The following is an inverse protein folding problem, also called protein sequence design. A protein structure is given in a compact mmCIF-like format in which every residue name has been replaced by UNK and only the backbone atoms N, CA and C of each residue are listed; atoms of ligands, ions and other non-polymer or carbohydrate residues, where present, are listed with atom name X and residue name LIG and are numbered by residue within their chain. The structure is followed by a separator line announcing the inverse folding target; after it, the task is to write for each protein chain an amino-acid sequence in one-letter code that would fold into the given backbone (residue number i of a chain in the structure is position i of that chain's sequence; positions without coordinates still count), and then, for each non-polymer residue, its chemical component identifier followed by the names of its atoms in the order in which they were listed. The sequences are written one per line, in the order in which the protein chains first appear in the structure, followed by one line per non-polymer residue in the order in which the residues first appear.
data_IF_831750589074
#
_entry.id   IF_831750589074
#
_cell.length_a   1.000
_cell.length_b   1.000
_cell.length_c   1.000
_cell.angle_alpha   90.00
_cell.angle_beta   90.00
_cell.angle_gamma   90.00
#
_symmetry.space_group_name_H-M   'P 1'
#
loop_
_entity.id
_entity.type
_entity.pdbx_description
1 polymer ?
#
# COMPACT_ATOMS: atom_id res chain seq x y z
N UNK A 1 11.47 -2.17 -11.21
CA UNK A 1 10.90 -1.35 -10.37
C UNK A 1 10.93 -1.46 -8.65
N UNK A 2 11.96 0.02 -8.77
CA UNK A 2 11.87 0.47 -6.92
C UNK A 2 10.66 -0.31 -6.01
N UNK A 3 10.90 -1.31 -5.34
CA UNK A 3 10.14 -1.85 -4.18
C UNK A 3 10.66 -1.36 -2.90
N UNK A 4 11.84 -0.25 -2.53
CA UNK A 4 12.07 0.02 -1.71
C UNK A 4 12.92 -0.94 -0.73
N UNK A 5 14.15 -1.71 -1.56
CA UNK A 5 14.42 -2.99 -0.82
C UNK A 5 15.94 -2.51 -1.67
N UNK A 6 16.61 -3.53 -0.76
CA UNK A 6 17.96 -3.54 -1.27
C UNK A 6 18.16 -4.54 -2.90
N UNK A 7 17.28 -5.04 -2.91
CA UNK A 7 16.95 -5.13 -4.72
C UNK A 7 15.82 -4.86 -5.45
N UNK A 8 15.97 -4.43 -7.11
CA UNK A 8 15.29 -4.82 -7.63
C UNK A 8 13.98 -5.58 -8.01
N UNK A 9 12.96 -4.60 -8.51
CA UNK A 9 11.60 -5.79 -8.71
C UNK A 9 11.66 -6.08 -10.23
N UNK A 10 11.33 -6.99 -10.71
CA UNK A 10 11.28 -7.45 -12.13
C UNK A 10 9.97 -8.20 -12.53
N UNK A 11 9.65 -7.08 -13.01
CA UNK A 11 7.90 -6.93 -13.92
C UNK A 11 8.07 -7.77 -15.42
N UNK A 12 7.43 -8.98 -15.11
CA UNK A 12 7.76 -9.32 -17.05
C UNK A 12 6.35 -8.76 -17.63
N UNK A 13 6.45 -8.30 -19.14
CA UNK A 13 5.58 -7.95 -19.71
C UNK A 13 4.31 -8.24 -19.66
N UNK A 14 4.46 -9.69 -20.12
CA UNK A 14 3.31 -11.17 -19.84
C UNK A 14 2.58 -11.16 -18.78
N UNK A 15 2.80 -10.36 -17.56
CA UNK A 15 2.78 -10.41 -16.41
C UNK A 15 1.28 -9.33 -16.61
N UNK A 16 1.86 -8.54 -17.21
CA UNK A 16 0.68 -6.84 -17.60
C UNK A 16 -0.09 -6.69 -18.40
N UNK A 17 0.17 -7.47 -19.93
CA UNK A 17 -0.67 -7.55 -20.50
C UNK A 17 -1.22 -9.16 -21.00
N UNK A 18 -0.86 -10.02 -20.24
CA UNK A 18 -2.12 -11.44 -20.51
C UNK A 18 -1.24 -12.43 -21.40
N UNK A 19 -1.77 -13.12 -21.72
CA UNK A 19 -1.44 -14.24 -22.55
C UNK A 19 -1.39 -13.71 -24.64
N UNK A 20 -1.96 -12.41 -24.31
CA UNK A 20 -2.28 -12.09 -26.03
C UNK A 20 -0.83 -11.05 -25.92
N UNK A 21 0.07 -10.74 -25.02
CA UNK A 21 1.46 -9.85 -25.30
C UNK A 21 1.70 -10.11 -27.09
N UNK A 22 1.99 -9.43 -27.16
CA UNK A 22 2.52 -9.27 -28.51
C UNK A 22 4.16 -8.07 -28.19
N UNK A 23 5.30 -8.23 -28.26
CA UNK A 23 6.33 -7.30 -28.76
C UNK A 23 6.48 -6.13 -29.76
N UNK A 24 5.05 -6.37 -30.73
CA UNK A 24 4.98 -5.77 -31.43
C UNK A 24 3.87 -4.65 -31.95
N UNK A 25 3.07 -5.22 -31.31
CA UNK A 25 2.11 -4.11 -30.46
C UNK A 25 1.70 -3.46 -29.49
N UNK A 26 2.21 -4.18 -28.90
CA UNK A 26 1.84 -3.69 -27.57
C UNK A 26 3.54 -3.32 -26.69
N UNK A 27 3.08 -1.51 -26.56
CA UNK A 27 4.13 -1.44 -26.03
C UNK A 27 3.80 -0.75 -24.15
N UNK A 28 4.88 -1.46 -23.29
CA UNK A 28 5.12 -1.40 -21.77
C UNK A 28 4.15 -0.13 -21.39
N UNK A 29 4.92 1.17 -22.39
CA UNK A 29 4.95 2.35 -22.16
C UNK A 29 3.40 2.67 -21.91
N UNK A 30 2.29 2.12 -22.78
CA UNK A 30 0.96 2.33 -22.62
C UNK A 30 -0.12 2.15 -21.65
N UNK A 31 0.29 1.13 -20.80
CA UNK A 31 0.53 0.93 -19.41
C UNK A 31 1.04 1.32 -18.25
N UNK A 32 2.15 0.94 -18.35
CA UNK A 32 3.20 0.97 -16.92
C UNK A 32 4.27 2.15 -17.43
N UNK A 33 3.70 4.02 -17.30
CA UNK A 33 4.96 4.80 -17.12
C UNK A 33 5.82 4.82 -16.15
N UNK A 34 7.05 5.09 -16.32
CA UNK A 34 7.85 5.29 -15.00
C UNK A 34 7.16 6.74 -14.09
N UNK A 35 7.29 6.49 -12.79
CA UNK A 35 6.53 7.49 -11.95
C UNK A 35 5.29 6.97 -11.78
N UNK A 36 4.84 5.52 -12.17
CA UNK A 36 3.38 4.92 -11.61
C UNK A 36 3.93 4.41 -10.49
N UNK A 37 2.62 4.67 -9.61
CA UNK A 37 2.14 3.15 -8.81
C UNK A 37 1.78 2.26 -8.91
N UNK A 38 2.02 1.27 -8.52
CA UNK A 38 1.52 -0.23 -8.91
C UNK A 38 1.70 -1.02 -7.57
N UNK A 39 0.43 -1.48 -7.00
CA UNK A 39 0.35 -2.79 -6.20
C UNK A 39 0.54 -3.93 -7.21
N UNK A 40 1.90 -4.68 -6.51
CA UNK A 40 2.37 -5.95 -7.32
C UNK A 40 2.57 -6.65 -5.79
N UNK A 41 3.12 -7.94 -6.13
CA UNK A 41 3.54 -9.12 -5.45
C UNK A 41 4.55 -10.24 -5.74
N UNK A 42 5.28 -10.40 -5.12
CA UNK A 42 5.90 -11.24 -5.34
C UNK A 42 5.64 -12.43 -5.47
N UNK A 43 6.16 -12.75 -7.01
CA UNK A 43 5.92 -13.98 -7.37
C UNK A 43 7.13 -14.87 -7.28
N UNK A 44 8.05 -14.87 -7.04
CA UNK A 44 9.44 -15.62 -6.69
C UNK A 44 10.95 -14.72 -6.45
N UNK A 45 11.29 -15.34 -5.22
CA UNK A 45 12.28 -14.83 -5.05
C UNK A 45 13.66 -16.00 -4.60
N UNK A 46 14.43 -16.27 -4.68
CA UNK A 46 15.50 -17.00 -4.60
C UNK A 46 16.75 -16.80 -4.31
N UNK A 47 16.87 -15.26 -3.87
CA UNK A 47 18.01 -14.08 -3.47
C UNK A 47 19.42 -14.56 -4.23
N UNK A 48 19.32 -15.43 -5.07
CA UNK A 48 20.40 -15.29 -6.38
C UNK A 48 20.53 -14.47 -7.54
N UNK A 49 19.07 -13.95 -7.35
CA UNK A 49 18.35 -13.45 -8.71
C UNK A 49 17.49 -11.95 -8.00
N UNK A 50 17.13 -11.02 -8.92
CA UNK A 50 16.25 -9.81 -8.53
C UNK A 50 14.97 -10.29 -8.10
N UNK A 51 14.08 -10.44 -7.28
CA UNK A 51 13.00 -10.28 -7.05
C UNK A 51 11.71 -10.33 -8.42
N UNK A 52 11.30 -11.99 -8.35
CA UNK A 52 9.97 -11.37 -9.59
C UNK A 52 8.79 -10.97 -9.39
N UNK A 53 8.41 -10.29 -10.10
CA UNK A 53 6.96 -8.92 -9.15
C UNK A 53 6.19 -9.45 -10.45
N UNK A 54 4.67 -9.55 -10.16
CA UNK A 54 3.58 -9.70 -10.52
C UNK A 54 2.55 -9.35 -10.49
N UNK A 55 1.38 -8.77 -11.66
CA UNK A 55 0.40 -8.10 -11.53
C UNK A 55 -0.41 -8.70 -11.80
N UNK A 56 -0.74 -9.94 -12.16
CA UNK A 56 -1.34 -10.74 -12.49
C UNK A 56 -2.56 -11.51 -11.48
N UNK A 57 -2.20 -10.87 -10.32
CA UNK A 57 -3.19 -11.79 -9.11
C UNK A 57 -4.61 -10.54 -8.98
N UNK A 58 -5.69 -10.98 -7.82
CA UNK A 58 -6.61 -9.93 -7.25
C UNK A 58 -6.05 -8.42 -7.09
N UNK A 59 -6.56 -7.76 -7.10
CA UNK A 59 -6.32 -6.31 -6.68
C UNK A 59 -5.19 -6.30 -6.70
N UNK A 60 -4.28 -6.18 -7.82
CA UNK A 60 -3.15 -5.71 -8.13
C UNK A 60 -3.38 -4.94 -9.45
N UNK A 61 -2.32 -4.27 -9.94
CA UNK A 61 -2.43 -3.66 -10.78
C UNK A 61 -1.82 -1.99 -10.90
N UNK A 62 -2.03 -0.88 -11.53
CA UNK A 62 -2.20 0.53 -11.60
C UNK A 62 -2.86 0.83 -10.40
N UNK A 63 -2.08 1.99 -9.91
CA UNK A 63 -3.24 2.67 -8.54
C UNK A 63 -2.92 4.13 -9.56
N UNK A 64 -4.37 4.53 -9.83
CA UNK A 64 -4.26 5.78 -10.68
C UNK A 64 -4.64 6.82 -9.59
N UNK A 65 -5.04 6.64 -8.34
CA UNK A 65 -5.52 7.43 -7.64
C UNK A 65 -5.38 6.89 -5.64
N UNK A 66 -4.80 8.00 -4.88
CA UNK A 66 -4.49 8.18 -3.94
C UNK A 66 -3.50 8.52 -2.95
N UNK A 67 -3.64 8.83 -1.91
CA UNK A 67 -1.96 9.12 -0.93
C UNK A 67 -1.61 8.21 -0.82
N UNK A 68 0.21 8.59 -1.00
CA UNK A 68 1.26 7.83 -0.58
C UNK A 68 1.71 8.16 0.67
N UNK A 69 1.36 7.11 1.24
CA UNK A 69 2.12 7.41 2.66
C UNK A 69 3.55 6.60 2.84
N UNK A 70 4.41 6.98 3.78
CA UNK A 70 5.93 6.52 3.87
C UNK A 70 6.11 6.24 5.02
N UNK A 71 5.98 4.53 5.68
CA UNK A 71 6.23 4.29 6.80
C UNK A 71 6.96 3.18 7.07
N UNK A 72 8.07 3.02 8.15
CA UNK A 72 9.36 2.05 8.43
C UNK A 72 8.55 0.78 8.38
N UNK A 73 9.31 -0.38 7.27
CA UNK A 73 8.78 -1.50 6.97
C UNK A 73 8.65 -2.15 8.52
N UNK A 74 9.29 -2.31 9.12
CA UNK A 74 9.18 -2.51 10.96
C UNK A 74 8.27 -2.46 11.59
N UNK A 75 7.37 -0.98 10.97
CA UNK A 75 5.99 -0.95 11.68
C UNK A 75 4.81 -1.73 10.95
N UNK A 76 5.24 -1.81 9.65
CA UNK A 76 3.99 -2.62 8.78
C UNK A 76 2.97 -3.65 9.86
N UNK A 77 3.80 -4.85 10.43
CA UNK A 77 2.71 -5.43 11.13
C UNK A 77 2.10 -4.61 12.17
N UNK A 78 2.67 -3.50 12.99
CA UNK A 78 1.80 -3.19 14.02
C UNK A 78 0.64 -2.40 13.46
N UNK A 79 0.74 -1.34 12.62
CA UNK A 79 -0.25 -0.60 11.72
C UNK A 79 -1.10 -1.42 11.49
N UNK A 80 -1.17 -3.21 11.01
CA UNK A 80 -2.12 -3.63 10.71
C UNK A 80 -2.71 -4.39 11.90
N UNK A 81 -2.31 -4.35 13.21
CA UNK A 81 -2.34 -4.80 13.85
C UNK A 81 -2.85 -6.66 14.17
N UNK A 82 -3.28 -7.26 15.51
CA UNK A 82 -3.42 -8.70 15.64
C UNK A 82 -5.14 -8.65 14.83
N UNK A 83 -4.63 -9.64 13.60
CA UNK A 83 -5.68 -10.33 12.57
C UNK A 83 -6.33 -9.00 12.13
N UNK A 84 -5.51 -7.96 11.62
CA UNK A 84 -6.21 -6.58 10.87
C UNK A 84 -6.97 -5.78 11.86
N UNK A 85 -7.33 -5.81 12.74
CA UNK A 85 -8.30 -5.16 13.58
C UNK A 85 -7.62 -3.68 13.79
N UNK A 86 -6.64 -3.15 13.60
CA UNK A 86 -6.12 -1.70 13.66
C UNK A 86 -6.28 -1.02 12.29
N UNK A 87 -5.83 -1.77 11.02
CA UNK A 87 -6.50 -1.52 9.73
C UNK A 87 -8.33 -1.17 9.54
N UNK A 88 -8.91 -2.45 10.30
CA UNK A 88 -10.06 -2.04 9.79
C UNK A 88 -10.97 -1.14 10.76
N UNK A 89 -10.18 -0.94 11.87
CA UNK A 89 -10.79 0.37 13.02
C UNK A 89 -10.55 1.83 12.49
N UNK A 90 -9.25 1.76 11.25
CA UNK A 90 -8.93 3.24 10.77
C UNK A 90 -9.71 3.23 9.81
N UNK A 91 -10.12 2.34 8.53
CA UNK A 91 -10.90 2.02 7.38
C UNK A 91 -12.15 2.16 8.19
N UNK A 92 -12.89 1.49 8.60
CA UNK A 92 -14.18 1.73 9.21
C UNK A 92 -14.56 3.23 10.22
N UNK A 93 -13.89 3.43 10.45
CA UNK A 93 -13.66 4.85 11.50
C UNK A 93 -13.50 6.23 10.33
N UNK A 94 -13.04 6.34 9.32
CA UNK A 94 -12.88 7.30 8.05
C UNK A 94 -13.29 6.97 6.51
N UNK A 95 -13.92 5.78 6.50
CA UNK A 95 -14.24 5.30 5.16
C UNK A 95 -13.34 5.19 3.99
N UNK A 96 -12.25 5.32 4.45
CA UNK A 96 -10.87 5.16 3.49
C UNK A 96 -10.50 3.74 3.26
N UNK A 97 -10.35 2.93 2.05
CA UNK A 97 -9.70 2.08 1.28
C UNK A 97 -7.96 2.13 1.75
N UNK A 98 -7.21 1.50 2.40
CA UNK A 98 -5.90 1.43 2.98
C UNK A 98 -5.25 0.14 2.24
N UNK A 99 -4.56 0.48 1.53
CA UNK A 99 -3.50 -0.21 0.77
C UNK A 99 -2.24 -0.46 1.10
N UNK A 100 -1.88 -1.44 2.16
CA UNK A 100 -0.39 -1.90 2.56
C UNK A 100 0.45 -2.76 1.66
N UNK A 101 1.28 -1.87 1.66
CA UNK A 101 2.77 -2.44 1.05
C UNK A 101 3.24 -3.39 2.13
N UNK A 102 4.23 -4.21 1.99
CA UNK A 102 5.13 -4.74 3.05
C UNK A 102 6.57 -4.51 2.88
N UNK A 103 6.85 -3.46 1.84
CA UNK A 103 8.25 -2.35 1.61
C UNK A 103 7.82 -1.08 2.84
N UNK A 104 6.85 -1.11 3.12
CA UNK A 104 6.29 -0.18 3.82
C UNK A 104 5.93 1.73 3.21
N UNK A 105 5.63 0.95 2.34
CA UNK A 105 4.28 2.41 1.26
C UNK A 105 2.67 1.84 1.70
N UNK A 106 1.97 2.99 2.15
CA UNK A 106 1.10 2.55 2.17
C UNK A 106 -0.09 3.95 1.44
N UNK A 107 -0.69 3.03 0.75
CA UNK A 107 -1.80 4.11 -0.74
C UNK A 107 -3.32 4.27 0.17
N UNK A 108 -3.59 5.12 0.64
CA UNK A 108 -4.80 5.67 1.67
C UNK A 108 -5.87 6.48 0.06
N UNK A 109 -6.74 5.68 0.10
CA UNK A 109 -7.63 6.15 -1.09
C UNK A 109 -8.87 5.96 -0.59
N UNK A 110 -10.08 7.71 -0.71
CA UNK A 110 -10.56 7.97 0.57
C UNK A 110 -11.44 8.98 -0.77
N UNK A 111 -12.90 8.71 -0.10
CA UNK A 111 -13.53 9.98 -1.45
C UNK A 111 -14.13 11.14 -0.52
N UNK A 112 -13.69 11.27 0.95
CA UNK A 112 -13.54 12.33 1.74
C UNK A 112 -12.47 12.87 1.95
N UNK A 113 -12.41 14.40 2.15
CA UNK A 113 -11.20 14.65 2.04
C UNK A 113 -10.93 14.51 3.51
N UNK A 114 -11.38 14.59 4.37
CA UNK A 114 -11.02 14.77 5.94
C UNK A 114 -11.49 13.05 6.47
N UNK A 115 -12.12 12.39 5.37
CA UNK A 115 -11.61 10.72 6.00
C UNK A 115 -10.14 10.60 5.41
N UNK A 116 -9.71 10.97 4.13
CA UNK A 116 -8.45 11.13 3.88
C UNK A 116 -7.27 11.51 5.04
N UNK A 117 -7.61 12.65 5.29
CA UNK A 117 -6.73 13.21 6.29
C UNK A 117 -6.51 12.83 7.73
N UNK A 118 -7.82 12.35 8.10
CA UNK A 118 -7.98 11.27 9.67
C UNK A 118 -6.89 10.08 9.29
N UNK A 119 -7.09 9.68 8.43
CA UNK A 119 -6.49 8.40 8.07
C UNK A 119 -4.77 8.51 7.89
N UNK A 120 -4.39 9.01 6.87
CA UNK A 120 -3.09 9.42 6.95
C UNK A 120 -2.21 9.72 8.40
N UNK A 121 -3.01 10.49 9.43
CA UNK A 121 -2.63 11.04 10.63
C UNK A 121 -2.70 9.57 11.78
N UNK A 122 -3.63 9.23 11.42
CA UNK A 122 -3.30 7.78 12.21
C UNK A 122 -2.49 7.00 11.94
N UNK A 123 -1.99 6.75 9.97
CA UNK A 123 -1.17 6.22 9.77
C UNK A 123 0.32 6.70 10.28
N UNK A 124 0.51 7.62 10.45
CA UNK A 124 1.78 8.37 11.08
C UNK A 124 2.09 8.12 12.58
N UNK A 125 0.35 8.66 13.19
CA UNK A 125 0.72 8.36 14.64
C UNK A 125 1.44 6.98 15.00
N UNK A 126 0.41 6.07 14.42
CA UNK A 126 0.98 4.90 14.46
C UNK A 126 2.46 4.35 14.18
N UNK A 127 3.20 4.82 12.87
CA UNK A 127 4.72 5.44 12.99
C UNK A 127 5.61 5.70 13.99
N UNK A 128 5.21 6.56 14.45
CA UNK A 128 5.60 7.58 15.51
C UNK A 128 5.73 6.75 17.34
N UNK A 129 4.31 6.38 17.55
CA UNK A 129 4.04 5.65 18.76
C UNK A 129 3.99 4.25 18.38
N UNK A 130 4.78 3.42 17.89
CA UNK A 130 4.65 2.01 17.77
C UNK A 130 5.36 1.51 18.74
N UNK A 131 5.95 2.33 19.68
CA UNK A 131 6.66 1.51 20.87
C UNK A 131 5.34 1.57 22.53
N UNK A 132 4.12 2.25 22.00
CA UNK A 132 3.38 2.22 23.12
C UNK A 132 2.17 1.68 23.12
N UNK A 133 1.53 0.69 24.30
CA UNK A 133 0.99 -0.35 24.94
C UNK A 133 -0.56 0.15 24.28
N UNK A 134 -1.05 1.14 24.81
CA UNK A 134 -2.16 1.80 24.48
C UNK A 134 -2.66 2.39 23.22
N UNK A 135 -1.75 2.42 22.10
CA UNK A 135 -1.70 2.98 20.62
C UNK A 135 -3.36 2.83 20.29
N UNK A 136 -3.77 1.44 20.38
CA UNK A 136 -5.12 1.63 19.75
C UNK A 136 -6.61 2.17 20.46
N UNK A 137 -6.56 2.77 21.66
CA UNK A 137 -7.16 3.10 22.20
C UNK A 137 -7.06 5.08 21.91
N UNK A 138 -6.11 5.67 21.89
CA UNK A 138 -5.33 6.43 21.16
C UNK A 138 -5.65 7.01 19.54
N UNK A 139 -5.62 5.57 18.77
CA UNK A 139 -6.26 5.64 17.78
C UNK A 139 -7.24 6.09 17.45
N UNK A 140 -8.29 5.29 18.06
CA UNK A 140 -9.95 5.61 18.35
C UNK A 140 -10.05 6.94 18.76
N UNK A 141 -9.74 7.24 20.42
CA UNK A 141 -10.23 8.73 20.30
C UNK A 141 -9.84 9.64 19.56
N UNK A 142 -8.51 9.85 19.41
CA UNK A 142 -8.48 10.31 17.84
C UNK A 142 -9.71 10.64 16.47
N UNK A 143 -10.03 9.41 16.14
CA UNK A 143 -10.54 9.36 15.09
C UNK A 143 -12.31 9.91 15.86
N UNK A 144 -12.87 9.70 16.94
CA UNK A 144 -13.83 9.98 17.42
C UNK A 144 -14.21 11.32 18.30
N UNK A 145 -13.34 11.96 18.14
CA UNK A 145 -12.97 13.46 18.86
C UNK A 145 -13.16 14.56 18.10
N UNK A 146 -13.47 14.11 16.44
CA UNK A 146 -13.47 15.04 15.35
C UNK A 146 -14.85 14.79 14.81
N UNK A 147 -15.45 14.15 15.48
CA UNK A 147 -17.02 13.91 14.90
C UNK A 147 -18.29 15.06 14.95
N UNK A 148 -17.77 16.01 16.11
CA UNK A 148 -18.62 17.04 16.50
C UNK A 148 -18.13 18.38 15.17
N UNK A 149 -19.19 18.86 14.40
CA UNK A 149 -19.50 19.91 13.94
C UNK A 149 -20.50 19.98 13.26
#
# INVERSE_FOLDING_TARGET
MDINSCYVGFLPAQDVFGRDFSAHADELASKLKSGDLVAARIANFDRTRDPLVTIADRDLGKIDSGHLVKISPSKVPRLIGKRGTMIQTIEMATGAAITIGQNGWVVVSCETPEGLLKAVKAIQMVDEKAHVANLTDQVKEMLESKGES
#
